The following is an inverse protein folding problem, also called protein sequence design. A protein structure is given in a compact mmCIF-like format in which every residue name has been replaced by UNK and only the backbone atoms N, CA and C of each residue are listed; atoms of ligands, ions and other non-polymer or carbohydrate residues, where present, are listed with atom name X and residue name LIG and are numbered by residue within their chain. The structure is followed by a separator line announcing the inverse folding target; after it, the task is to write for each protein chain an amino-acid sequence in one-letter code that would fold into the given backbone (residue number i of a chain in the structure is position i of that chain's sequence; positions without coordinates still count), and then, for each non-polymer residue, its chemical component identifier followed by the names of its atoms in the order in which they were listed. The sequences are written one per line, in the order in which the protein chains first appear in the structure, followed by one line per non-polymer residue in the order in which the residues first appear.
data_IF_654391767216
#
_entry.id   IF_654391767216
#
_cell.length_a   1.000
_cell.length_b   1.000
_cell.length_c   1.000
_cell.angle_alpha   90.00
_cell.angle_beta   90.00
_cell.angle_gamma   90.00
#
_symmetry.space_group_name_H-M   'P 1'
#
loop_
_entity.id
_entity.type
_entity.pdbx_description
1 polymer ?
#
# COMPACT_ATOMS: atom_id res chain seq x y z
N UNK A 1 30.31 12.70 -8.00
CA UNK A 1 29.06 11.98 -7.60
C UNK A 1 29.39 12.51 -6.06
N UNK A 2 28.59 13.41 -5.39
CA UNK A 2 28.79 13.23 -4.01
C UNK A 2 28.73 12.03 -3.46
N UNK A 3 28.91 11.58 -2.52
CA UNK A 3 28.35 10.52 -1.97
C UNK A 3 28.09 10.48 -0.52
N UNK A 4 26.95 10.66 0.03
CA UNK A 4 27.16 10.48 1.48
C UNK A 4 26.40 9.10 2.32
N UNK A 5 27.56 8.84 2.96
CA UNK A 5 27.53 7.25 3.69
C UNK A 5 26.27 7.48 4.68
N UNK A 6 26.86 8.42 5.45
CA UNK A 6 24.87 8.42 6.71
C UNK A 6 24.61 10.02 6.42
N UNK A 7 23.54 10.00 6.39
CA UNK A 7 22.47 11.54 6.77
C UNK A 7 21.41 11.13 8.29
N UNK A 8 21.80 11.61 9.33
CA UNK A 8 21.14 11.51 10.29
C UNK A 8 20.50 12.81 10.54
N UNK A 9 19.20 12.67 10.70
CA UNK A 9 18.62 13.94 11.45
C UNK A 9 17.52 14.32 12.48
N UNK A 10 17.53 15.00 13.80
CA UNK A 10 16.66 15.29 14.55
C UNK A 10 16.48 16.80 14.05
N UNK A 11 14.83 17.08 13.73
CA UNK A 11 14.85 18.22 14.24
C UNK A 11 12.94 18.51 15.03
N UNK A 12 12.76 19.13 16.38
CA UNK A 12 11.85 19.04 16.65
C UNK A 12 10.55 19.79 15.65
N UNK A 13 10.72 20.61 15.39
CA UNK A 13 9.33 21.37 15.00
C UNK A 13 10.33 22.23 13.56
N UNK A 14 9.63 21.74 12.04
CA UNK A 14 10.14 22.37 10.69
C UNK A 14 8.91 22.43 10.53
N UNK A 15 8.85 24.03 9.80
CA UNK A 15 7.34 24.33 8.48
C UNK A 15 7.65 23.61 7.37
N UNK A 16 8.91 23.35 7.23
CA UNK A 16 9.14 23.39 5.66
C UNK A 16 10.45 22.15 5.05
N UNK A 17 10.84 20.98 5.26
CA UNK A 17 11.60 20.30 4.90
C UNK A 17 11.66 19.87 3.50
N UNK A 18 12.41 20.74 2.70
CA UNK A 18 12.66 19.73 1.30
C UNK A 18 14.64 19.34 1.20
N UNK A 19 14.42 18.54 0.56
CA UNK A 19 15.96 17.27 0.70
C UNK A 19 16.25 17.08 -0.87
N UNK A 20 17.38 17.10 -1.22
CA UNK A 20 17.84 16.66 -2.44
C UNK A 20 18.95 15.63 -2.17
N UNK A 21 19.32 14.86 -1.82
CA UNK A 21 20.84 14.12 -1.67
C UNK A 21 20.61 13.18 -2.97
N UNK A 22 21.74 13.13 -3.54
CA UNK A 22 22.36 12.13 -4.81
C UNK A 22 23.20 11.07 -3.40
N UNK A 23 22.37 9.55 -4.24
CA UNK A 23 23.58 8.58 -3.20
C UNK A 23 23.47 8.54 -1.76
N UNK A 24 22.89 8.37 -1.17
CA UNK A 24 22.62 8.11 0.20
C UNK A 24 23.32 6.75 0.79
N UNK A 25 23.66 5.82 1.47
CA UNK A 25 23.60 4.71 1.52
C UNK A 25 22.64 4.56 2.97
N UNK A 26 23.34 5.26 3.93
CA UNK A 26 21.66 5.51 4.87
C UNK A 26 20.97 7.08 5.30
N UNK A 27 19.80 6.51 5.43
CA UNK A 27 19.20 7.58 5.69
C UNK A 27 18.03 7.99 6.43
N UNK A 28 17.99 8.53 7.55
CA UNK A 28 17.38 8.57 9.07
C UNK A 28 17.28 9.71 9.18
N UNK A 29 15.16 9.99 9.50
CA UNK A 29 15.00 11.40 10.12
C UNK A 29 14.14 11.00 10.64
N UNK A 30 13.80 11.32 12.30
CA UNK A 30 13.19 12.37 12.75
C UNK A 30 12.68 13.63 12.88
N UNK A 31 11.33 13.95 12.10
CA UNK A 31 11.00 15.42 12.77
C UNK A 31 9.32 15.43 12.99
N UNK A 32 9.45 15.44 14.32
CA UNK A 32 8.09 15.40 15.07
C UNK A 32 6.47 16.16 14.65
N UNK A 33 7.15 17.60 14.65
CA UNK A 33 6.42 17.99 13.86
C UNK A 33 6.58 19.19 12.33
N UNK A 34 6.02 18.37 11.46
CA UNK A 34 6.15 19.03 9.89
C UNK A 34 5.12 19.48 8.93
N UNK A 35 4.94 20.60 8.82
CA UNK A 35 3.57 21.01 7.66
C UNK A 35 3.90 20.17 6.48
N UNK A 36 5.09 20.64 5.79
CA UNK A 36 5.62 20.05 4.18
C UNK A 36 6.70 19.48 4.36
N UNK A 37 7.01 18.44 3.93
CA UNK A 37 7.78 17.49 4.01
C UNK A 37 7.81 16.97 2.24
N UNK A 38 8.92 17.09 1.42
CA UNK A 38 9.29 17.03 0.36
C UNK A 38 10.58 16.06 0.22
N UNK A 39 10.94 14.79 -0.13
CA UNK A 39 12.27 14.58 -0.43
C UNK A 39 12.23 13.80 -1.81
N UNK A 40 13.42 14.07 -2.62
CA UNK A 40 14.17 13.43 -3.80
C UNK A 40 15.15 12.65 -2.96
N UNK A 41 15.16 11.25 -3.35
CA UNK A 41 16.61 11.11 -3.40
C UNK A 41 16.63 9.82 -3.93
N UNK A 42 17.73 10.04 -5.22
CA UNK A 42 17.74 9.03 -6.59
C UNK A 42 18.28 7.47 -6.09
N UNK A 43 19.00 7.07 -4.89
CA UNK A 43 19.39 6.21 -4.66
C UNK A 43 19.78 6.02 -2.88
N UNK A 44 18.72 5.41 -2.30
CA UNK A 44 19.07 4.67 -1.19
C UNK A 44 19.54 3.76 -0.59
N UNK A 45 20.26 3.11 0.03
CA UNK A 45 20.38 1.39 0.58
C UNK A 45 18.99 1.48 1.66
N UNK A 46 19.04 2.03 2.43
CA UNK A 46 18.47 2.18 3.63
C UNK A 46 18.19 3.68 4.20
N UNK A 47 16.44 3.80 4.42
CA UNK A 47 15.62 4.87 4.30
C UNK A 47 14.42 4.34 5.38
N UNK A 48 15.08 5.51 6.51
CA UNK A 48 14.08 4.73 7.82
C UNK A 48 13.40 6.23 8.08
N UNK A 49 12.12 6.53 8.23
CA UNK A 49 11.65 7.90 8.35
C UNK A 49 10.55 7.62 9.72
N UNK A 50 10.59 8.00 10.70
CA UNK A 50 9.76 8.65 11.54
C UNK A 50 9.20 10.29 11.62
N UNK A 51 7.33 10.20 11.66
CA UNK A 51 7.16 11.54 11.23
C UNK A 51 5.81 11.65 11.65
N UNK A 52 5.47 11.90 13.33
CA UNK A 52 3.89 11.56 14.24
C UNK A 52 3.10 12.86 13.39
N UNK A 53 3.34 14.11 13.52
CA UNK A 53 2.54 15.21 12.96
C UNK A 53 3.27 15.67 11.55
N UNK A 54 2.53 15.44 10.11
CA UNK A 54 2.78 16.00 8.78
C UNK A 54 1.42 16.23 8.13
N UNK A 55 1.68 17.38 7.68
CA UNK A 55 0.31 17.83 6.91
C UNK A 55 -0.03 17.36 5.89
N UNK A 56 1.25 17.63 4.79
CA UNK A 56 1.90 16.87 3.55
C UNK A 56 3.09 16.24 3.24
N UNK A 57 3.26 14.97 2.93
CA UNK A 57 3.91 14.51 2.68
C UNK A 57 4.33 13.86 1.55
N UNK A 58 5.05 14.08 0.38
CA UNK A 58 5.72 13.94 -0.98
C UNK A 58 6.82 12.92 -0.63
N UNK A 59 7.69 11.79 -1.00
CA UNK A 59 8.19 11.60 -1.72
C UNK A 59 8.52 10.80 -3.00
N UNK A 60 10.02 11.06 -3.19
CA UNK A 60 10.16 10.35 -4.35
C UNK A 60 11.63 9.65 -4.62
N UNK A 61 11.65 8.26 -4.82
CA UNK A 61 12.77 7.29 -4.59
C UNK A 61 12.54 6.23 -5.95
N UNK A 62 13.76 6.63 -6.53
CA UNK A 62 13.92 5.71 -7.79
C UNK A 62 14.51 4.65 -7.62
N UNK A 63 15.66 4.49 -6.36
CA UNK A 63 16.12 3.21 -6.10
C UNK A 63 15.91 3.02 -4.63
N UNK A 64 15.52 2.04 -4.12
CA UNK A 64 15.83 2.08 -2.44
C UNK A 64 15.96 0.72 -2.18
N UNK A 65 16.62 0.28 -1.47
CA UNK A 65 16.79 -1.57 -1.00
C UNK A 65 15.86 -1.87 0.16
N UNK A 66 15.82 -0.60 1.38
CA UNK A 66 14.79 -1.03 2.42
C UNK A 66 14.52 0.19 2.33
N UNK A 67 12.75 0.35 2.05
CA UNK A 67 12.33 1.75 2.81
C UNK A 67 11.49 1.23 4.35
N UNK A 68 11.21 1.92 5.39
CA UNK A 68 10.75 1.91 6.63
C UNK A 68 10.05 3.58 6.61
N UNK A 69 8.71 3.18 6.68
CA UNK A 69 7.91 4.93 7.23
C UNK A 69 6.92 4.34 8.34
N UNK A 70 7.11 5.33 9.07
CA UNK A 70 6.15 5.22 10.48
C UNK A 70 5.34 6.79 10.54
N UNK A 71 4.24 6.66 10.33
CA UNK A 71 3.26 8.00 10.64
C UNK A 71 2.20 7.70 11.35
N UNK A 72 2.07 7.86 12.96
CA UNK A 72 1.18 7.76 14.01
C UNK A 72 0.07 8.57 14.20
N UNK A 73 0.42 9.78 13.68
CA UNK A 73 -0.94 10.80 13.73
C UNK A 73 -1.59 11.40 12.44
N UNK A 74 -2.68 12.16 12.30
CA UNK A 74 -3.37 12.31 11.35
C UNK A 74 -2.66 13.39 10.10
N UNK A 75 -2.50 12.56 9.30
CA UNK A 75 -1.98 13.02 7.66
C UNK A 75 -3.20 13.37 6.91
N UNK A 76 -3.57 14.99 6.36
CA UNK A 76 -4.10 15.10 5.55
C UNK A 76 -4.18 15.06 4.01
N UNK A 77 -2.54 15.10 3.78
CA UNK A 77 -2.36 14.08 2.55
C UNK A 77 -0.79 13.88 1.96
N UNK A 78 -0.87 11.93 2.16
CA UNK A 78 0.16 11.51 1.70
C UNK A 78 0.94 10.68 0.07
N UNK A 79 1.45 11.02 -0.46
CA UNK A 79 2.17 10.56 -1.59
C UNK A 79 2.98 10.17 -1.64
N UNK A 80 3.73 9.02 -1.97
CA UNK A 80 4.43 8.04 -1.94
C UNK A 80 4.88 7.75 -3.69
N UNK A 81 5.99 8.03 -3.85
CA UNK A 81 6.33 6.94 -5.08
C UNK A 81 7.46 6.53 -5.72
N UNK A 82 7.95 5.23 -5.94
CA UNK A 82 9.15 4.18 -5.56
C UNK A 82 8.89 3.70 -6.96
N UNK A 83 10.35 3.24 -7.90
CA UNK A 83 10.55 3.05 -9.08
C UNK A 83 10.97 1.54 -8.84
N UNK A 84 11.82 1.23 -7.87
CA UNK A 84 12.35 -0.19 -7.65
C UNK A 84 12.43 -0.49 -6.05
N UNK A 85 12.23 -1.35 -5.65
CA UNK A 85 12.17 -1.25 -3.98
C UNK A 85 12.17 -3.12 -3.70
N UNK A 86 13.79 -3.36 -3.47
CA UNK A 86 13.78 -4.78 -2.86
C UNK A 86 12.91 -5.33 -1.58
N UNK A 87 12.68 -3.95 -0.69
CA UNK A 87 11.42 -4.59 0.96
C UNK A 87 10.73 -2.85 1.31
N UNK A 88 9.53 -3.17 0.79
CA UNK A 88 8.81 -2.05 1.64
C UNK A 88 8.02 -2.24 2.83
N UNK A 89 7.96 -1.51 4.12
CA UNK A 89 6.86 -1.61 4.77
C UNK A 89 6.56 -0.30 5.14
N UNK A 90 5.10 -0.30 5.25
CA UNK A 90 4.48 1.05 5.65
C UNK A 90 3.74 0.76 6.75
N UNK A 91 3.75 1.84 7.83
CA UNK A 91 2.79 1.47 8.97
C UNK A 91 2.09 2.81 9.46
N UNK A 92 0.25 3.01 8.84
CA UNK A 92 -0.13 4.56 9.26
C UNK A 92 -1.08 4.19 9.55
N UNK A 93 -1.65 5.09 10.57
CA UNK A 93 -3.12 5.06 11.65
C UNK A 93 -3.93 5.80 11.51
N UNK A 94 -3.49 7.00 10.59
CA UNK A 94 -4.79 8.00 10.26
C UNK A 94 -4.26 9.03 9.06
N UNK A 95 -5.04 8.64 8.29
CA UNK A 95 -4.85 9.13 7.20
C UNK A 95 -6.15 9.69 5.93
N UNK A 96 -6.18 11.15 5.74
CA UNK A 96 -7.57 11.58 4.86
C UNK A 96 -7.00 10.64 3.36
N UNK A 97 -6.39 11.06 2.61
CA UNK A 97 -6.11 10.28 1.81
C UNK A 97 -4.61 10.17 1.52
N UNK A 98 -4.68 8.79 1.24
CA UNK A 98 -3.14 8.05 0.24
C UNK A 98 -3.37 7.59 -0.81
N UNK A 99 -2.16 7.87 -1.66
CA UNK A 99 -1.76 7.50 -3.07
C UNK A 99 -0.62 6.82 -2.84
N UNK A 100 -0.60 5.30 -3.05
CA UNK A 100 0.95 4.66 -3.34
C UNK A 100 1.27 4.66 -4.81
N UNK A 101 2.48 5.17 -5.78
CA UNK A 101 2.64 4.57 -6.95
C UNK A 101 4.11 3.67 -6.85
N UNK A 102 3.89 2.34 -7.12
CA UNK A 102 5.02 1.69 -7.25
C UNK A 102 5.77 0.71 -8.03
N UNK A 103 6.49 0.98 -9.08
CA UNK A 103 6.78 -0.28 -10.03
C UNK A 103 7.36 -1.19 -9.86
N UNK A 104 8.54 -1.40 -9.49
CA UNK A 104 8.60 -2.97 -8.72
C UNK A 104 9.50 -2.66 -7.49
N UNK A 105 8.56 -4.19 -7.00
CA UNK A 105 8.76 -4.63 -5.93
C UNK A 105 9.25 -5.74 -5.53
N UNK A 106 10.16 -6.23 -4.86
CA UNK A 106 9.93 -7.74 -4.64
C UNK A 106 9.17 -8.03 -2.82
N UNK A 107 9.32 -7.50 -1.99
CA UNK A 107 8.11 -7.34 -1.11
C UNK A 107 7.62 -6.19 -0.30
N UNK A 108 5.98 -6.41 -0.27
CA UNK A 108 5.48 -5.06 0.23
C UNK A 108 4.43 -5.53 1.35
N UNK A 109 4.65 -5.20 2.55
CA UNK A 109 3.71 -5.03 3.32
C UNK A 109 3.14 -3.38 3.62
N UNK A 110 2.15 -3.05 4.00
CA UNK A 110 1.12 -2.21 4.12
C UNK A 110 0.03 -2.11 5.20
N UNK A 111 0.40 -1.88 6.30
CA UNK A 111 -0.52 -1.83 7.42
C UNK A 111 -0.87 -0.37 7.71
N UNK A 112 -2.51 -0.70 7.65
CA UNK A 112 -3.65 0.83 7.79
C UNK A 112 -4.62 0.67 8.69
N UNK A 113 -4.51 1.50 9.80
CA UNK A 113 -5.54 1.66 10.51
C UNK A 113 -6.91 2.25 10.48
N UNK A 114 -6.75 3.62 9.79
CA UNK A 114 -7.83 4.46 9.13
C UNK A 114 -7.22 5.21 8.19
N UNK A 115 -8.70 5.22 6.93
CA UNK A 115 -7.85 5.96 5.60
C UNK A 115 -9.28 6.38 5.27
N UNK A 116 -9.42 7.56 4.94
CA UNK A 116 -10.68 8.17 4.52
C UNK A 116 -10.76 7.36 2.34
N UNK A 117 -9.73 7.49 1.94
CA UNK A 117 -9.45 7.58 0.72
C UNK A 117 -8.21 6.75 0.78
N UNK A 118 -7.68 5.77 0.02
CA UNK A 118 -6.77 4.16 -0.30
C UNK A 118 -6.68 4.63 -1.82
N UNK A 119 -5.99 5.17 -2.45
CA UNK A 119 -5.58 4.23 -4.20
C UNK A 119 -3.89 3.85 -4.03
N UNK A 120 -4.03 2.65 -4.27
CA UNK A 120 -2.93 1.66 -4.31
C UNK A 120 -2.53 1.49 -6.08
N UNK A 121 -1.36 1.67 -6.82
CA UNK A 121 -1.08 1.29 -8.06
C UNK A 121 0.28 0.56 -8.08
N UNK A 122 0.25 -0.32 -8.34
CA UNK A 122 1.43 -1.26 -8.51
C UNK A 122 1.04 -2.19 -9.87
N UNK A 123 2.50 -2.46 -10.50
CA UNK A 123 3.12 -2.38 -11.98
C UNK A 123 3.43 -4.02 -11.40
N UNK A 124 4.46 -3.89 -10.79
CA UNK A 124 4.90 -5.72 -10.61
C UNK A 124 5.54 -5.86 -9.34
N UNK A 125 5.08 -6.72 -8.59
CA UNK A 125 5.32 -7.43 -7.63
C UNK A 125 6.18 -8.75 -7.42
N UNK A 126 7.18 -9.15 -7.31
CA UNK A 126 7.67 -10.60 -7.57
C UNK A 126 7.63 -11.64 -6.34
N UNK A 127 7.62 -11.18 -5.06
CA UNK A 127 7.62 -12.25 -3.86
C UNK A 127 6.15 -12.16 -3.61
N UNK A 128 5.60 -10.90 -2.35
CA UNK A 128 4.48 -10.97 -1.89
C UNK A 128 4.27 -9.48 -1.46
N UNK A 129 2.54 -9.38 -1.78
CA UNK A 129 2.20 -8.32 -1.32
C UNK A 129 0.78 -8.55 0.33
N UNK A 130 1.41 -7.95 0.41
CA UNK A 130 0.24 -8.24 1.92
C UNK A 130 -0.30 -6.62 2.36
N UNK A 131 -1.53 -6.52 2.58
CA UNK A 131 -2.18 -5.25 2.78
C UNK A 131 -3.53 -5.93 3.81
N UNK A 132 -3.13 -4.86 4.74
CA UNK A 132 -3.81 -5.03 6.11
C UNK A 132 -4.62 -3.86 6.55
N UNK A 133 -6.38 -3.51 6.19
CA UNK A 133 -6.43 -2.59 6.44
C UNK A 133 -8.13 -2.49 7.33
N UNK A 134 -7.70 -1.59 8.58
CA UNK A 134 -8.68 -1.94 9.32
C UNK A 134 -9.79 -1.00 9.11
N UNK A 135 -10.00 0.29 8.79
CA UNK A 135 -11.33 0.63 8.29
C UNK A 135 -11.17 2.59 7.45
N UNK A 136 -11.34 1.70 6.20
CA UNK A 136 -11.49 2.68 4.98
C UNK A 136 -12.69 3.10 4.60
N UNK A 137 -12.75 4.38 4.10
CA UNK A 137 -14.47 4.60 3.34
C UNK A 137 -14.53 4.67 1.72
N UNK A 138 -13.15 4.50 1.18
CA UNK A 138 -12.60 3.77 -0.44
C UNK A 138 -11.70 3.51 -0.84
N UNK A 139 -11.43 2.19 -1.26
CA UNK A 139 -10.22 1.70 -1.54
C UNK A 139 -10.43 2.04 -3.18
N UNK A 140 -9.51 2.16 -3.88
CA UNK A 140 -8.70 1.59 -5.45
C UNK A 140 -7.74 1.06 -4.89
N UNK A 141 -7.36 -0.50 -6.04
CA UNK A 141 -6.35 -1.25 -6.14
C UNK A 141 -6.26 -1.56 -6.99
N UNK A 142 -5.09 -0.52 -7.43
CA UNK A 142 -4.69 -1.59 -9.27
C UNK A 142 -3.22 -2.35 -9.13
N UNK A 143 -3.18 -3.35 -9.81
CA UNK A 143 -1.89 -4.21 -9.59
C UNK A 143 -1.83 -4.73 -11.50
N UNK A 144 -1.04 -4.85 -11.84
CA UNK A 144 -0.73 -5.63 -12.73
C UNK A 144 -0.11 -6.97 -12.94
N UNK A 145 0.82 -7.15 -12.74
CA UNK A 145 1.46 -8.68 -11.86
C UNK A 145 2.18 -8.53 -10.44
N UNK A 146 1.74 -9.96 -10.13
CA UNK A 146 1.77 -10.43 -8.43
C UNK A 146 1.60 -11.63 -8.10
N UNK A 147 3.05 -11.85 -7.77
CA UNK A 147 3.42 -13.58 -7.26
C UNK A 147 2.31 -13.74 -6.30
N UNK A 148 2.27 -13.15 -5.15
CA UNK A 148 1.17 -13.64 -4.21
C UNK A 148 0.48 -12.56 -3.75
N UNK A 149 -0.76 -12.57 -3.62
CA UNK A 149 -1.41 -11.04 -2.96
C UNK A 149 -2.48 -11.58 -1.76
N UNK A 150 -2.11 -11.42 -0.47
CA UNK A 150 -3.38 -11.08 0.50
C UNK A 150 -4.12 -10.38 1.22
N UNK A 151 -4.73 -9.79 0.75
CA UNK A 151 -5.65 -8.30 1.61
C UNK A 151 -6.67 -9.10 2.56
N UNK A 152 -6.37 -8.27 3.63
CA UNK A 152 -7.38 -8.58 4.96
C UNK A 152 -7.86 -7.21 5.36
N UNK A 153 -9.41 -7.22 5.32
CA UNK A 153 -10.28 -6.36 5.39
C UNK A 153 -11.21 -6.57 6.55
N UNK A 154 -11.86 -5.11 7.44
CA UNK A 154 -11.88 -5.34 8.87
C UNK A 154 -13.37 -4.51 8.25
N UNK A 155 -13.45 -3.60 7.64
CA UNK A 155 -14.01 -2.81 7.35
C UNK A 155 -14.40 -1.43 6.45
N UNK A 156 -14.83 -1.76 5.47
CA UNK A 156 -14.74 -1.04 3.79
C UNK A 156 -16.13 -0.54 3.54
N UNK A 157 -15.98 0.57 3.05
CA UNK A 157 -17.72 1.27 2.52
C UNK A 157 -17.65 0.82 1.07
N UNK A 158 -16.74 1.30 0.90
CA UNK A 158 -16.46 0.82 -1.13
C UNK A 158 -15.16 0.51 -1.39
N UNK A 159 -15.26 -0.96 -2.70
CA UNK A 159 -13.77 -1.15 -2.57
C UNK A 159 -13.68 -1.49 -4.07
N UNK A 160 -12.85 -1.07 -4.86
CA UNK A 160 -12.41 -1.81 -6.26
C UNK A 160 -11.38 -2.48 -6.81
N UNK A 161 -10.78 -3.67 -7.14
CA UNK A 161 -9.74 -4.25 -7.02
C UNK A 161 -9.46 -4.32 -8.44
N UNK A 162 -8.57 -4.11 -9.46
CA UNK A 162 -8.12 -3.99 -10.70
C UNK A 162 -7.11 -5.18 -10.79
N UNK A 163 -7.21 -6.27 -11.67
CA UNK A 163 -5.99 -7.36 -11.18
C UNK A 163 -5.49 -7.59 -13.01
N UNK A 164 -5.09 -8.16 -13.50
CA UNK A 164 -4.03 -7.98 -14.67
C UNK A 164 -3.86 -9.79 -14.33
N UNK A 165 -2.81 -9.98 -13.41
CA UNK A 165 -1.94 -10.97 -13.70
C UNK A 165 -2.02 -11.85 -12.34
N UNK A 166 -2.50 -12.73 -11.61
CA UNK A 166 -2.00 -12.90 -10.16
C UNK A 166 -1.81 -14.41 -9.83
N UNK A 167 -0.84 -14.86 -9.74
CA UNK A 167 -0.39 -16.37 -9.42
C UNK A 167 -1.47 -17.15 -8.03
N UNK A 168 -1.07 -16.20 -7.20
CA UNK A 168 -1.86 -16.54 -5.68
C UNK A 168 -2.68 -15.48 -5.20
N UNK A 169 -4.11 -15.53 -5.24
CA UNK A 169 -4.77 -14.53 -4.49
C UNK A 169 -5.84 -15.11 -3.24
N UNK A 170 -5.46 -14.36 -2.10
CA UNK A 170 -6.29 -14.58 -1.07
C UNK A 170 -6.93 -13.37 -0.41
N UNK A 171 -8.45 -13.59 -0.47
CA UNK A 171 -8.69 -11.83 0.09
C UNK A 171 -9.94 -12.54 1.46
N UNK A 172 -9.62 -12.10 2.60
CA UNK A 172 -10.44 -12.06 4.06
C UNK A 172 -10.67 -10.87 4.52
N UNK A 173 -12.21 -10.81 3.63
CA UNK A 173 -13.26 -10.19 4.11
C UNK A 173 -13.89 -10.03 5.67
N UNK A 174 -13.64 -9.44 6.63
CA UNK A 174 -14.62 -9.59 7.43
C UNK A 174 -15.75 -8.65 7.71
N UNK A 175 -16.52 -8.43 6.70
CA UNK A 175 -17.56 -7.07 6.35
C UNK A 175 -19.01 -7.71 6.35
N UNK A 176 -19.74 -6.63 6.58
CA UNK A 176 -21.51 -7.25 6.68
C UNK A 176 -22.09 -6.62 5.42
N UNK A 177 -21.59 -5.53 4.66
CA UNK A 177 -21.57 -4.95 3.40
C UNK A 177 -20.95 -4.76 2.12
N UNK A 178 -20.88 -5.22 1.18
CA UNK A 178 -19.77 -4.82 -0.02
C UNK A 178 -20.12 -5.74 -1.17
N UNK A 179 -19.69 -4.81 -2.34
CA UNK A 179 -19.65 -4.98 -3.37
C UNK A 179 -17.83 -5.29 -3.97
N UNK A 180 -17.65 -6.20 -4.41
CA UNK A 180 -16.22 -6.77 -4.99
C UNK A 180 -16.97 -6.70 -6.41
N UNK A 181 -15.95 -6.24 -7.03
CA UNK A 181 -15.56 -6.47 -8.65
C UNK A 181 -14.13 -6.34 -9.06
N UNK A 182 -13.76 -8.01 -9.90
CA UNK A 182 -12.93 -8.72 -10.19
C UNK A 182 -13.15 -8.72 -11.25
N UNK A 183 -13.06 -8.07 -12.45
CA UNK A 183 -13.03 -7.97 -14.22
C UNK A 183 -11.59 -8.91 -14.84
N UNK A 184 -11.83 -10.13 -15.54
CA UNK A 184 -10.66 -10.71 -16.05
C UNK A 184 -9.39 -11.28 -15.67
N UNK A 185 -9.58 -12.05 -14.61
CA UNK A 185 -8.37 -12.55 -14.11
C UNK A 185 -7.74 -14.08 -14.42
N UNK A 186 -6.76 -14.39 -15.15
CA UNK A 186 -6.25 -15.49 -14.95
C UNK A 186 -5.61 -15.57 -13.43
N UNK A 187 -5.71 -16.70 -12.66
CA UNK A 187 -5.82 -17.28 -11.36
C UNK A 187 -5.52 -18.77 -11.38
N UNK A 188 -4.27 -19.24 -10.83
CA UNK A 188 -3.74 -20.48 -10.63
C UNK A 188 -4.30 -20.84 -9.41
N UNK A 189 -4.41 -19.84 -8.39
CA UNK A 189 -5.12 -20.85 -6.87
C UNK A 189 -6.11 -19.36 -6.61
N UNK A 190 -7.25 -19.56 -6.43
CA UNK A 190 -7.94 -18.27 -5.68
C UNK A 190 -9.29 -18.93 -4.35
N UNK A 191 -8.56 -18.35 -2.96
CA UNK A 191 -9.00 -18.57 -2.10
C UNK A 191 -9.82 -17.25 -1.59
N UNK A 192 -11.46 -17.40 -1.24
CA UNK A 192 -12.35 -16.40 -1.21
C UNK A 192 -12.58 -16.92 0.17
N UNK A 193 -12.23 -15.76 1.07
CA UNK A 193 -13.33 -16.10 2.34
C UNK A 193 -14.27 -15.12 2.95
N UNK A 194 -15.67 -15.51 2.91
CA UNK A 194 -16.89 -14.17 2.76
C UNK A 194 -17.39 -14.47 4.61
N UNK A 195 -17.33 -13.85 5.28
CA UNK A 195 -18.67 -13.98 6.30
C UNK A 195 -19.85 -13.13 6.21
N UNK A 196 -19.91 -12.58 5.91
CA UNK A 196 -21.19 -11.51 5.36
C UNK A 196 -20.74 -10.60 4.07
N UNK A 197 -21.81 -10.90 2.73
CA UNK A 197 -22.16 -10.34 1.49
C UNK A 197 -23.42 -9.60 1.11
N UNK A 198 -23.75 -8.39 0.91
CA UNK A 198 -24.35 -8.03 0.03
C UNK A 198 -24.23 -7.99 -1.50
N UNK A 199 -23.75 -7.57 -2.12
CA UNK A 199 -23.63 -7.93 -3.21
C UNK A 199 -22.00 -8.70 -3.79
N UNK A 200 -21.73 -9.24 -4.71
CA UNK A 200 -20.52 -9.94 -5.07
C UNK A 200 -20.53 -10.11 -6.88
N UNK A 201 -19.66 -9.18 -7.27
CA UNK A 201 -19.32 -9.32 -9.26
C UNK A 201 -18.25 -10.07 -9.46
N UNK A 202 -17.89 -11.35 -9.38
CA UNK A 202 -16.38 -11.59 -9.96
C UNK A 202 -16.90 -12.16 -11.81
N UNK A 203 -15.84 -11.65 -12.08
CA UNK A 203 -15.59 -11.89 -13.70
C UNK A 203 -14.35 -12.74 -14.17
N UNK A 204 -13.98 -14.26 -14.22
CA UNK A 204 -13.03 -14.73 -13.86
C UNK A 204 -12.99 -14.84 -16.26
N UNK A 205 -11.32 -15.15 -16.22
CA UNK A 205 -11.34 -15.70 -17.77
C UNK A 205 -10.59 -17.17 -17.62
N UNK A 206 -9.61 -17.39 -16.71
CA UNK A 206 -9.38 -18.72 -16.19
C UNK A 206 -8.46 -18.90 -14.72
N UNK A 207 -9.16 -19.96 -14.00
CA UNK A 207 -9.08 -20.66 -12.94
C UNK A 207 -8.44 -21.93 -12.98
N UNK A 208 -7.47 -22.22 -11.80
CA UNK A 208 -6.77 -23.66 -12.05
C UNK A 208 -7.58 -24.33 -10.65
N UNK A 209 -7.45 -23.78 -9.73
CA UNK A 209 -7.88 -23.89 -8.55
C UNK A 209 -9.09 -23.01 -7.98
N UNK A 210 -9.97 -23.31 -7.44
CA UNK A 210 -11.44 -22.40 -6.62
C UNK A 210 -11.59 -22.73 -5.11
N UNK A 211 -11.51 -22.00 -4.49
CA UNK A 211 -12.31 -22.65 -2.78
C UNK A 211 -13.01 -21.17 -2.37
N UNK A 212 -13.56 -21.25 -2.69
CA UNK A 212 -15.01 -19.82 -1.79
C UNK A 212 -15.61 -20.91 -0.59
N UNK A 213 -15.18 -19.77 0.39
CA UNK A 213 -16.20 -20.23 2.28
C UNK A 213 -16.61 -19.15 2.08
N UNK A 214 -18.31 -20.24 2.24
CA UNK A 214 -19.45 -18.43 2.42
C UNK A 214 -20.33 -19.10 3.45
N UNK A 215 -20.43 -18.12 4.27
CA UNK A 215 -21.19 -18.32 5.52
C UNK A 215 -22.83 -17.91 5.50
N UNK A 216 -23.14 -16.40 5.04
CA UNK A 216 -24.40 -16.13 4.09
C UNK A 216 -24.30 -15.51 3.02
N UNK A 217 -25.66 -15.63 2.25
CA UNK A 217 -25.60 -14.65 1.17
C UNK A 217 -26.73 -14.28 0.63
N UNK A 218 -27.24 -13.09 0.44
CA UNK A 218 -28.40 -12.19 0.01
C UNK A 218 -28.83 -12.04 -1.63
N UNK A 219 -27.82 -11.73 -2.31
CA UNK A 219 -27.92 -11.93 -3.70
C UNK A 219 -26.44 -12.42 -4.55
N UNK A 220 -26.57 -13.24 -5.53
CA UNK A 220 -25.28 -13.79 -6.34
C UNK A 220 -26.22 -13.42 -7.92
N UNK A 221 -25.10 -13.01 -8.68
CA UNK A 221 -25.44 -12.83 -10.29
C UNK A 221 -24.34 -13.22 -10.57
N UNK A 222 -23.78 -14.20 -11.44
CA UNK A 222 -22.80 -15.14 -12.55
C UNK A 222 -22.67 -13.89 -13.58
#
# INVERSE_FOLDING_TARGET
MISVSSFIIYLPNVSLFIIYLPNVSLFIIYLPNVSLFIIYLPNVSLFIIYLPNVSLFIIYLPNVSLFIIYLPNVICSLSIYLMSVCSLSIYLMSVCSLSIYLMSVCSLSIYLMSVCSLSIYLMSVCCSLSIYLMSVCSLSIYLMSVCSLSIYLMSVCSLSIYLMSVCSLSIIPNVSLFIIYLPNVPVCSLSIYLMSVCSLSIYLMSVCSLSIYLISVHYLST
#
